data_IF_595828872409
#
_entry.id   IF_595828872409
#
_cell.length_a   1.000
_cell.length_b   1.000
_cell.length_c   1.000
_cell.angle_alpha   90.00
_cell.angle_beta   90.00
_cell.angle_gamma   90.00
#
_symmetry.space_group_name_H-M   'P 1'
#
loop_
_entity.id
_entity.type
_entity.pdbx_description
1 polymer ?
#
# COMPACT_ATOMS: atom_id res chain seq x y z
N UNK A 1 10.05 -17.26 -22.32
CA UNK A 1 10.42 -16.36 -20.83
C UNK A 1 9.37 -15.35 -20.84
N UNK A 2 8.68 -15.18 -20.07
CA UNK A 2 7.25 -14.28 -20.27
C UNK A 2 8.04 -13.40 -19.40
N UNK A 3 7.96 -11.85 -20.08
CA UNK A 3 8.99 -10.51 -19.90
C UNK A 3 7.34 -10.04 -19.13
N UNK A 4 7.14 -10.28 -17.95
CA UNK A 4 6.12 -9.66 -16.83
C UNK A 4 6.55 -8.37 -16.37
N UNK A 5 5.68 -7.41 -17.05
CA UNK A 5 6.43 -5.69 -16.94
C UNK A 5 6.34 -5.76 -15.86
N UNK A 6 6.80 -5.09 -14.73
CA UNK A 6 6.95 -4.42 -13.47
C UNK A 6 5.73 -3.72 -13.43
N UNK A 7 4.32 -4.12 -12.29
CA UNK A 7 3.40 -3.18 -11.53
C UNK A 7 4.23 -1.86 -11.06
N UNK A 8 3.67 -0.82 -11.30
CA UNK A 8 3.84 0.49 -10.96
C UNK A 8 2.74 1.18 -10.43
N UNK A 9 2.88 1.07 -8.61
CA UNK A 9 1.93 2.35 -7.98
C UNK A 9 2.25 3.55 -8.00
N UNK A 10 0.96 4.39 -8.35
CA UNK A 10 0.91 5.68 -8.90
C UNK A 10 -0.13 6.65 -7.33
N UNK A 11 0.34 7.25 -7.08
CA UNK A 11 -0.66 8.30 -6.06
C UNK A 11 -1.45 9.63 -6.87
N UNK A 12 -2.87 9.70 -6.90
CA UNK A 12 -2.71 10.76 -7.04
C UNK A 12 -3.07 11.86 -6.80
N UNK A 13 -2.58 13.09 -6.45
CA UNK A 13 -3.14 14.20 -5.81
C UNK A 13 -3.91 15.17 -6.29
N UNK A 14 -4.48 16.11 -5.06
CA UNK A 14 -5.79 16.97 -5.58
C UNK A 14 -5.09 17.71 -6.63
N UNK A 15 -4.27 18.64 -6.81
CA UNK A 15 -3.84 19.25 -7.87
C UNK A 15 -3.78 18.62 -9.34
N UNK A 16 -3.74 17.23 -9.07
CA UNK A 16 -4.32 16.28 -10.59
C UNK A 16 -2.73 15.38 -10.92
N UNK A 17 -1.55 16.07 -10.23
CA UNK A 17 -0.39 15.66 -10.78
C UNK A 17 -0.41 14.07 -10.04
N UNK A 18 0.56 13.10 -10.82
CA UNK A 18 -0.03 11.49 -10.36
C UNK A 18 1.89 11.16 -9.89
N UNK A 19 2.31 10.47 -8.64
CA UNK A 19 3.88 10.27 -8.48
C UNK A 19 3.82 8.86 -8.28
N UNK A 20 5.02 8.22 -8.42
CA UNK A 20 5.09 7.16 -8.03
C UNK A 20 4.83 7.10 -6.55
N UNK A 21 4.69 5.68 -6.03
CA UNK A 21 4.65 5.36 -4.69
C UNK A 21 5.79 4.04 -4.59
N UNK A 22 7.14 4.09 -3.63
CA UNK A 22 7.81 3.14 -3.16
C UNK A 22 7.49 2.06 -1.94
N UNK A 23 8.28 0.66 -2.58
CA UNK A 23 7.84 0.31 -1.03
C UNK A 23 8.69 0.82 0.09
N UNK A 24 8.33 1.00 1.50
CA UNK A 24 8.30 1.56 2.63
C UNK A 24 8.51 0.32 3.69
N UNK A 25 9.23 0.83 4.47
CA UNK A 25 9.59 -0.39 5.44
C UNK A 25 8.44 -0.29 6.57
N UNK A 26 7.92 -1.36 7.22
CA UNK A 26 6.92 -1.05 8.42
C UNK A 26 7.65 -0.09 9.13
N UNK A 27 7.08 1.16 9.48
CA UNK A 27 7.46 1.69 10.52
C UNK A 27 7.22 1.18 12.17
N UNK A 28 7.92 1.63 12.44
CA UNK A 28 7.25 1.05 14.63
C UNK A 28 6.55 1.99 14.91
N UNK A 29 5.91 2.90 14.37
CA UNK A 29 4.36 3.58 14.63
C UNK A 29 3.61 2.82 13.88
N UNK A 30 3.17 2.06 12.88
CA UNK A 30 2.36 1.44 12.34
C UNK A 30 2.02 0.48 13.27
N UNK A 31 0.61 0.53 13.64
CA UNK A 31 -0.67 -0.07 14.66
C UNK A 31 -0.12 -1.29 15.04
N UNK A 32 0.53 -2.36 13.81
CA UNK A 32 0.88 -3.83 14.34
C UNK A 32 1.75 -4.17 13.44
N UNK A 33 3.01 -3.70 13.43
CA UNK A 33 4.09 -4.21 12.50
C UNK A 33 4.16 -5.87 12.01
N UNK A 34 4.18 -6.32 13.54
CA UNK A 34 4.44 -7.89 13.36
C UNK A 34 3.15 -8.62 12.82
N UNK A 35 2.21 -8.02 12.72
CA UNK A 35 1.07 -8.09 12.09
C UNK A 35 0.88 -8.23 10.42
N UNK A 36 0.78 -6.93 9.99
CA UNK A 36 1.79 -6.84 8.76
C UNK A 36 2.52 -7.38 8.22
N UNK A 37 3.77 -7.86 8.98
CA UNK A 37 4.97 -9.10 8.10
C UNK A 37 4.10 -10.02 8.38
N UNK A 38 3.36 -10.35 9.00
CA UNK A 38 2.97 -11.53 9.49
C UNK A 38 1.86 -12.17 8.07
N UNK A 39 1.22 -10.96 7.73
CA UNK A 39 -0.09 -11.36 6.71
C UNK A 39 0.57 -11.01 5.40
N UNK A 40 1.75 -10.95 4.68
CA UNK A 40 2.96 -10.58 3.93
C UNK A 40 2.30 -9.21 3.27
N UNK A 41 2.17 -8.13 3.95
CA UNK A 41 1.31 -7.11 3.55
C UNK A 41 2.83 -6.28 3.46
N UNK A 42 2.69 -5.24 2.12
CA UNK A 42 3.42 -4.59 1.88
C UNK A 42 3.30 -2.90 1.91
N UNK A 43 3.82 -2.37 2.44
CA UNK A 43 3.32 -0.85 2.76
C UNK A 43 3.92 -0.09 1.48
N UNK A 44 3.36 0.87 0.80
CA UNK A 44 3.60 1.90 -0.25
C UNK A 44 4.01 3.35 0.12
N UNK A 45 4.67 3.93 0.41
CA UNK A 45 4.89 5.93 0.49
C UNK A 45 4.72 6.08 -0.67
N UNK A 46 4.22 7.11 -1.12
CA UNK A 46 4.19 8.04 -2.13
C UNK A 46 5.37 8.79 -2.12
N UNK A 47 6.15 9.23 -2.88
CA UNK A 47 7.54 10.00 -3.19
C UNK A 47 7.57 11.64 -3.05
N UNK A 48 6.04 11.76 -2.88
CA UNK A 48 5.75 13.50 -2.97
C UNK A 48 4.81 13.97 -1.88
N UNK A 49 4.06 12.77 -1.16
CA UNK A 49 3.62 13.33 0.46
C UNK A 49 3.90 11.82 0.96
N UNK A 50 3.42 12.13 2.58
CA UNK A 50 3.48 10.83 3.64
C UNK A 50 2.19 9.92 3.41
N UNK A 51 1.52 9.96 2.27
CA UNK A 51 0.61 8.48 2.14
C UNK A 51 1.10 7.61 1.88
N UNK A 52 0.53 6.72 2.72
CA UNK A 52 0.81 5.35 2.85
C UNK A 52 -0.20 4.15 2.47
N UNK A 53 -0.33 3.43 1.76
CA UNK A 53 -1.13 2.70 0.90
C UNK A 53 -0.38 1.26 1.92
N UNK A 54 -1.22 0.22 2.33
CA UNK A 54 -0.93 -1.33 2.82
C UNK A 54 -1.81 -2.20 1.36
N UNK A 55 -0.96 -3.20 0.92
CA UNK A 55 -1.58 -4.27 0.18
C UNK A 55 -1.49 -5.64 0.85
N UNK A 56 -2.34 -5.96 1.49
CA UNK A 56 -2.02 -7.77 1.88
C UNK A 56 -2.59 -8.64 0.79
N UNK A 57 -1.55 -9.59 0.61
CA UNK A 57 -2.01 -10.64 -0.15
C UNK A 57 -3.20 -11.71 1.04
N UNK A 58 -4.36 -11.31 0.82
CA UNK A 58 -5.39 -11.72 1.28
C UNK A 58 -6.46 -11.97 0.58
N UNK A 59 -6.81 -12.90 0.49
CA UNK A 59 -8.64 -12.76 -0.18
C UNK A 59 -9.29 -12.23 0.90
N UNK A 60 -9.18 -10.81 0.46
CA UNK A 60 -10.57 -9.94 0.92
C UNK A 60 -11.63 -9.93 0.53
N UNK A 61 -12.61 -10.94 0.97
CA UNK A 61 -13.64 -10.81 1.16
C UNK A 61 -14.32 -9.47 1.40
N UNK A 62 -15.11 -8.50 -0.11
CA UNK A 62 -15.30 -7.25 -0.39
C UNK A 62 -16.26 -6.76 0.97
N UNK A 63 -16.95 -7.31 1.92
CA UNK A 63 -17.06 -7.39 3.23
C UNK A 63 -16.84 -6.62 4.43
N UNK A 64 -15.39 -6.41 4.21
CA UNK A 64 -14.85 -5.95 5.61
C UNK A 64 -13.83 -4.66 5.82
N UNK A 65 -14.32 -3.97 4.32
CA UNK A 65 -13.85 -2.23 4.00
C UNK A 65 -14.77 -1.69 4.48
N UNK A 66 -15.98 -1.87 5.17
CA UNK A 66 -17.33 -0.78 5.61
C UNK A 66 -16.59 0.25 6.67
N UNK A 67 -16.48 1.45 6.91
CA UNK A 67 -15.74 1.74 7.65
C UNK A 67 -17.10 1.99 8.77
N UNK A 68 -16.55 2.20 10.03
CA UNK A 68 -17.42 2.63 11.00
C UNK A 68 -18.39 3.57 10.95
N UNK A 69 -19.99 3.88 11.33
CA UNK A 69 -21.43 4.18 10.87
C UNK A 69 -21.21 5.21 11.97
#
# INVERSE_FOLDING_TARGET
MLNIPPILLLHRHRDGSSHPMAEAEPSAASLDPERELRAGARIYACKACDEQIVVTTGTSDPKEAQPPA
#
